data_IF_748834299955
#
_entry.id   IF_748834299955
#
_cell.length_a   1.000
_cell.length_b   1.000
_cell.length_c   1.000
_cell.angle_alpha   90.00
_cell.angle_beta   90.00
_cell.angle_gamma   90.00
#
_symmetry.space_group_name_H-M   'P 1'
#
loop_
_entity.id
_entity.type
_entity.pdbx_description
1 polymer ?
#
# COMPACT_ATOMS: atom_id res chain seq x y z
N UNK A 1 -18.92 -13.89 -3.98
CA UNK A 1 -19.36 -14.69 -4.32
C UNK A 1 -19.70 -15.41 -5.59
N UNK A 2 -19.30 -14.88 -6.95
CA UNK A 2 -18.77 -15.98 -8.11
C UNK A 2 -18.20 -17.41 -7.66
N UNK A 3 -17.15 -17.52 -6.71
CA UNK A 3 -16.46 -18.61 -6.48
C UNK A 3 -17.37 -19.75 -6.40
N UNK A 4 -18.04 -19.08 -4.97
CA UNK A 4 -18.78 -20.17 -4.05
C UNK A 4 -20.31 -20.77 -5.41
N UNK A 5 -20.65 -19.33 -5.70
CA UNK A 5 -21.85 -19.88 -7.08
C UNK A 5 -21.56 -21.08 -7.87
N UNK A 6 -20.33 -21.03 -8.39
CA UNK A 6 -19.39 -22.11 -9.23
C UNK A 6 -18.76 -23.00 -8.79
N UNK A 7 -18.88 -23.03 -7.50
CA UNK A 7 -17.82 -24.21 -6.38
C UNK A 7 -16.09 -24.27 -7.40
N UNK A 8 -15.90 -22.51 -7.79
CA UNK A 8 -14.25 -22.29 -8.36
C UNK A 8 -13.49 -22.48 -7.20
N UNK A 9 -12.33 -23.17 -6.37
CA UNK A 9 -11.70 -22.43 -5.42
C UNK A 9 -11.00 -21.21 -5.60
N UNK A 10 -10.61 -21.23 -4.15
CA UNK A 10 -10.09 -19.38 -3.73
C UNK A 10 -9.63 -19.89 -2.82
N UNK A 11 -8.13 -19.13 -2.61
CA UNK A 11 -7.43 -19.46 -1.11
C UNK A 11 -7.07 -18.07 -0.60
N UNK A 12 -7.36 -17.10 -1.30
CA UNK A 12 -7.12 -15.28 -1.34
C UNK A 12 -7.56 -14.12 -1.73
N UNK A 13 -7.67 -13.19 -1.22
CA UNK A 13 -8.42 -12.36 -2.00
C UNK A 13 -6.95 -11.36 -2.53
N UNK A 14 -6.65 -11.16 -3.41
CA UNK A 14 -5.64 -9.55 -3.89
C UNK A 14 -5.98 -8.38 -4.95
N UNK A 15 -5.59 -7.30 -4.35
CA UNK A 15 -6.38 -5.90 -5.03
C UNK A 15 -5.14 -5.09 -4.43
N UNK A 16 -4.49 -3.86 -5.25
CA UNK A 16 -4.54 -2.94 -5.08
C UNK A 16 -4.96 -1.42 -5.01
N UNK A 17 -4.06 -0.77 -4.15
CA UNK A 17 -4.95 0.80 -3.70
C UNK A 17 -3.78 1.85 -3.48
N UNK A 18 -3.78 2.86 -4.24
CA UNK A 18 -2.63 4.37 -4.47
C UNK A 18 -3.62 5.31 -3.33
N UNK A 19 -2.60 6.17 -2.70
CA UNK A 19 -2.93 7.54 -1.61
C UNK A 19 -3.65 8.29 -2.45
N UNK A 20 -3.41 8.49 -4.11
CA UNK A 20 -3.98 9.43 -4.85
C UNK A 20 -4.99 8.87 -6.10
N UNK A 21 -6.23 7.70 -5.84
CA UNK A 21 -6.52 6.74 -5.79
C UNK A 21 -7.87 8.32 -6.01
N UNK A 22 -8.95 8.14 -6.80
CA UNK A 22 -10.38 8.81 -6.65
C UNK A 22 -11.67 8.15 -5.17
N UNK A 23 -12.47 8.54 -4.95
CA UNK A 23 -13.00 8.04 -3.74
C UNK A 23 -14.57 7.04 -4.76
N UNK A 24 -14.86 8.62 -5.72
CA UNK A 24 -15.41 7.90 -6.82
C UNK A 24 -15.08 6.16 -7.17
N UNK A 25 -13.75 5.64 -7.74
CA UNK A 25 -12.96 4.68 -8.33
C UNK A 25 -13.06 3.61 -7.17
N UNK A 26 -12.76 3.94 -5.72
CA UNK A 26 -12.69 3.17 -5.11
C UNK A 26 -13.84 2.87 -4.47
N UNK A 27 -14.62 3.89 -3.73
CA UNK A 27 -15.75 3.28 -3.01
C UNK A 27 -16.77 4.00 -3.85
N UNK A 28 -16.90 3.80 -4.98
CA UNK A 28 -18.62 4.49 -5.54
C UNK A 28 -18.92 5.88 -5.36
N UNK A 29 -18.43 6.85 -4.66
CA UNK A 29 -19.10 8.00 -3.80
C UNK A 29 -18.03 9.26 -4.56
N UNK A 30 -19.08 9.96 -4.54
CA UNK A 30 -18.31 11.46 -4.68
C UNK A 30 -18.09 12.43 -3.32
N UNK A 31 -16.76 12.18 -2.72
CA UNK A 31 -16.01 12.72 -1.59
C UNK A 31 -14.92 12.83 -2.32
N UNK A 32 -14.28 13.82 -1.14
CA UNK A 32 -12.92 14.13 -1.48
C UNK A 32 -12.10 12.96 0.10
N UNK A 33 -11.34 12.23 -0.43
CA UNK A 33 -10.42 11.56 0.46
C UNK A 33 -8.58 11.48 0.35
N UNK A 34 -8.54 11.72 1.38
CA UNK A 34 -6.75 12.89 1.41
C UNK A 34 -6.07 11.64 1.09
N UNK A 35 -5.04 11.73 0.90
CA UNK A 35 -3.83 10.65 0.17
C UNK A 35 -3.15 9.96 1.99
N UNK A 36 -3.68 11.14 2.50
CA UNK A 36 -3.31 10.21 4.10
C UNK A 36 -4.28 8.89 4.38
N UNK A 37 -5.48 8.86 3.78
CA UNK A 37 -7.01 8.20 4.34
C UNK A 37 -7.34 7.13 3.59
N UNK A 38 -6.72 7.27 2.24
CA UNK A 38 -7.14 6.76 1.50
C UNK A 38 -6.91 5.20 1.29
N UNK A 39 -5.38 4.87 1.34
CA UNK A 39 -5.26 3.14 1.41
C UNK A 39 -5.41 2.80 2.53
N UNK A 40 -5.39 3.08 3.70
CA UNK A 40 -6.53 3.20 5.18
C UNK A 40 -7.82 2.70 4.92
N UNK A 41 -8.59 2.99 4.02
CA UNK A 41 -10.16 3.50 4.34
C UNK A 41 -10.32 2.26 3.48
N UNK A 42 -9.37 2.27 2.55
CA UNK A 42 -9.86 1.31 1.32
C UNK A 42 -9.40 -0.46 1.78
N UNK A 43 -8.45 -0.58 2.35
CA UNK A 43 -8.15 -2.13 3.47
C UNK A 43 -9.42 -1.74 4.51
N UNK A 44 -9.61 -0.98 5.25
CA UNK A 44 -11.12 -1.32 5.96
C UNK A 44 -12.18 -1.57 5.38
N UNK A 45 -12.31 -1.27 4.02
CA UNK A 45 -13.48 -1.60 3.11
C UNK A 45 -12.96 -3.14 2.61
N UNK A 46 -12.32 -3.50 1.89
CA UNK A 46 -11.95 -4.65 1.74
C UNK A 46 -12.03 -5.44 2.58
N UNK A 47 -11.65 -5.56 3.86
CA UNK A 47 -11.39 -6.07 5.20
C UNK A 47 -13.12 -6.58 5.43
N UNK A 48 -13.95 -5.59 5.45
CA UNK A 48 -15.29 -5.76 5.66
C UNK A 48 -15.83 -6.32 4.56
N UNK A 49 -15.66 -6.55 3.60
CA UNK A 49 -16.36 -6.92 2.35
C UNK A 49 -15.76 -8.32 2.10
N UNK A 50 -14.75 -8.58 2.66
CA UNK A 50 -14.16 -10.06 3.00
C UNK A 50 -14.75 -11.10 3.93
N UNK A 51 -14.96 -10.03 5.32
CA UNK A 51 -16.06 -10.81 6.30
C UNK A 51 -17.12 -11.22 6.23
N UNK A 52 -17.98 -9.94 5.21
CA UNK A 52 -19.37 -10.09 5.09
C UNK A 52 -19.61 -11.23 3.93
N UNK A 53 -18.40 -11.71 3.17
CA UNK A 53 -18.40 -12.92 2.24
C UNK A 53 -19.13 -14.05 2.55
N UNK A 54 -19.26 -15.27 1.55
CA UNK A 54 -19.56 -16.61 1.94
C UNK A 54 -18.24 -17.07 2.29
N UNK A 55 -16.75 -16.42 2.39
CA UNK A 55 -15.68 -16.97 2.81
C UNK A 55 -15.38 -15.97 3.32
N UNK A 56 -15.30 -15.62 4.32
CA UNK A 56 -14.53 -14.70 5.84
C UNK A 56 -13.46 -15.00 6.30
N UNK A 57 -13.21 -16.16 5.93
CA UNK A 57 -11.75 -16.36 6.39
C UNK A 57 -10.35 -16.47 5.11
N UNK A 58 -10.34 -15.64 4.24
CA UNK A 58 -9.58 -15.35 3.61
C UNK A 58 -8.57 -14.74 3.59
N UNK A 59 -7.44 -14.87 3.59
CA UNK A 59 -6.44 -13.84 3.64
C UNK A 59 -6.44 -12.90 2.38
N UNK A 60 -5.92 -11.54 2.95
CA UNK A 60 -6.25 -10.42 1.96
C UNK A 60 -4.64 -9.57 2.18
N UNK A 61 -4.21 -9.51 0.62
CA UNK A 61 -3.52 -9.27 0.18
C UNK A 61 -3.38 -8.06 -0.72
N UNK A 62 -2.80 -7.07 -0.06
CA UNK A 62 -2.59 -6.00 -1.18
C UNK A 62 -1.38 -5.98 -1.95
N UNK A 63 -1.47 -6.69 -3.30
CA UNK A 63 -0.45 -7.05 -3.50
C UNK A 63 0.51 -5.89 -4.35
N UNK A 64 0.12 -4.48 -4.48
CA UNK A 64 0.61 -3.39 -4.48
C UNK A 64 -0.06 -2.14 -3.57
N UNK A 65 0.71 -1.15 -3.75
CA UNK A 65 0.08 0.04 -2.89
C UNK A 65 1.33 1.10 -2.45
N UNK A 66 0.81 2.37 -2.91
CA UNK A 66 1.71 3.43 -2.58
C UNK A 66 0.82 4.54 -2.23
N UNK A 67 1.97 5.77 -2.15
CA UNK A 67 1.47 7.28 -2.04
C UNK A 67 0.56 7.70 -3.33
N UNK A 68 1.08 7.14 -4.05
CA UNK A 68 1.20 7.33 -5.95
C UNK A 68 0.82 6.10 -6.88
N UNK A 69 0.40 6.32 -7.82
CA UNK A 69 0.25 5.10 -8.85
C UNK A 69 1.25 6.04 -9.92
N UNK A 70 1.49 7.55 -10.15
CA UNK A 70 2.07 8.19 -11.48
C UNK A 70 3.44 7.74 -11.09
N UNK A 71 3.72 7.75 -10.05
CA UNK A 71 5.52 7.71 -10.38
C UNK A 71 6.47 8.42 -11.10
N UNK A 72 6.04 9.49 -10.99
CA UNK A 72 6.93 10.84 -10.98
C UNK A 72 6.84 12.09 -9.87
N UNK A 73 6.05 11.70 -8.78
CA UNK A 73 5.82 12.47 -7.95
C UNK A 73 7.41 13.18 -6.81
N UNK A 74 8.09 13.94 -7.40
CA UNK A 74 9.08 13.70 -6.21
C UNK A 74 8.92 14.19 -5.10
N UNK A 75 8.05 15.70 -4.69
CA UNK A 75 7.69 15.74 -3.30
C UNK A 75 6.93 15.14 -2.58
N UNK A 76 6.46 13.54 -3.02
CA UNK A 76 5.23 12.82 -2.62
C UNK A 76 6.93 11.48 -2.09
N UNK A 77 7.45 10.51 -3.20
CA UNK A 77 7.92 9.55 -2.82
C UNK A 77 9.38 9.83 -2.38
N UNK A 78 10.14 11.11 -3.07
CA UNK A 78 11.30 11.59 -3.15
C UNK A 78 11.62 12.19 -1.66
N UNK A 79 10.52 12.59 -1.31
CA UNK A 79 10.62 13.59 -0.26
C UNK A 79 10.27 13.15 1.32
N UNK A 80 10.76 13.46 2.13
CA UNK A 80 9.90 13.17 3.87
C UNK A 80 9.08 13.08 4.19
N UNK A 81 8.15 13.13 3.06
CA UNK A 81 6.30 13.30 3.36
C UNK A 81 6.34 11.51 3.72
N UNK A 82 7.07 10.96 2.63
CA UNK A 82 6.34 9.61 2.44
C UNK A 82 6.62 8.56 3.73
N UNK A 83 7.62 8.61 4.21
CA UNK A 83 7.99 8.22 5.49
C UNK A 83 7.04 8.07 6.51
N UNK A 84 6.44 9.16 7.18
CA UNK A 84 5.49 9.01 8.21
C UNK A 84 4.34 8.71 8.04
N UNK A 85 3.99 9.23 6.29
CA UNK A 85 2.63 8.84 5.49
C UNK A 85 2.79 6.97 5.36
N UNK A 86 3.63 6.23 5.44
CA UNK A 86 4.00 4.97 4.99
C UNK A 86 3.77 3.88 6.41
N UNK A 87 4.46 4.83 7.55
CA UNK A 87 3.99 4.28 9.11
C UNK A 87 2.98 4.43 9.55
N UNK A 88 1.83 5.56 9.36
CA UNK A 88 1.16 5.72 9.87
C UNK A 88 -0.03 4.76 8.83
N UNK A 89 0.46 4.83 7.49
CA UNK A 89 -0.63 3.62 6.62
C UNK A 89 -0.30 1.75 7.44
N UNK A 90 1.05 1.63 7.78
CA UNK A 90 1.07 0.12 8.06
C UNK A 90 0.51 0.41 9.71
N UNK A 91 0.84 1.28 10.49
CA UNK A 91 0.29 1.37 11.83
C UNK A 91 -1.23 1.05 12.00
N UNK A 92 -2.27 1.63 11.00
CA UNK A 92 -3.69 1.56 10.60
C UNK A 92 -4.22 0.68 10.33
N UNK A 93 -3.58 -0.22 9.20
CA UNK A 93 -3.91 -1.02 8.59
C UNK A 93 -3.58 -2.47 9.39
N UNK A 94 -2.88 -2.76 10.22
CA UNK A 94 -2.40 -4.14 10.99
C UNK A 94 -3.29 -4.65 11.90
N UNK A 95 -3.57 -5.95 11.24
CA UNK A 95 -4.56 -6.96 11.64
C UNK A 95 -5.78 -6.84 10.84
N UNK A 96 -5.81 -5.86 9.50
CA UNK A 96 -7.08 -6.07 8.97
C UNK A 96 -6.36 -6.82 7.71
N UNK A 97 -5.13 -7.03 7.19
CA UNK A 97 -4.67 -7.59 6.04
C UNK A 97 -3.47 -8.39 6.28
N UNK A 98 -3.31 -9.81 5.78
CA UNK A 98 -2.36 -10.50 5.65
C UNK A 98 -0.72 -10.22 4.94
N UNK A 99 -0.96 -9.12 3.68
CA UNK A 99 0.23 -8.75 3.30
C UNK A 99 -0.36 -7.51 2.38
N UNK A 100 0.86 -6.25 2.43
CA UNK A 100 0.60 -4.93 1.71
C UNK A 100 2.38 -5.18 0.85
N UNK A 101 1.93 -5.62 -0.07
CA UNK A 101 3.74 -5.35 -0.94
C UNK A 101 3.90 -3.81 -1.30
N UNK A 102 4.71 -2.95 -1.05
CA UNK A 102 5.00 -1.62 -1.18
C UNK A 102 5.56 -1.91 -2.75
N UNK A 103 4.70 -1.23 -3.34
CA UNK A 103 5.37 -1.18 -4.65
C UNK A 103 6.31 0.37 -4.89
N UNK A 104 7.96 0.46 -5.22
CA UNK A 104 8.38 -0.89 -5.68
C UNK A 104 9.91 -1.23 -4.33
N UNK A 105 10.25 -2.16 -4.49
CA UNK A 105 11.53 -2.00 -3.59
C UNK A 105 12.63 -1.29 -4.53
N UNK A 106 12.32 -1.08 -5.29
CA UNK A 106 13.80 0.06 -6.05
C UNK A 106 13.66 0.97 -7.55
N UNK A 107 14.28 2.01 -7.80
CA UNK A 107 13.57 2.72 -8.83
C UNK A 107 14.50 2.26 -9.85
N UNK A 108 14.81 1.19 -9.72
CA UNK A 108 14.97 -0.02 -11.05
C UNK A 108 13.87 -0.11 -11.73
N UNK A 109 13.39 0.66 -12.92
CA UNK A 109 12.05 0.79 -13.57
C UNK A 109 11.68 1.38 -14.40
N UNK A 110 11.03 0.79 -15.38
CA UNK A 110 10.51 0.69 -16.61
C UNK A 110 9.33 1.20 -17.27
N UNK A 111 8.66 0.96 -16.16
CA UNK A 111 7.44 1.60 -16.93
C UNK A 111 7.21 2.41 -17.68
N UNK A 112 7.01 4.54 -17.26
CA UNK A 112 7.79 5.36 -17.80
C UNK A 112 9.21 5.60 -18.87
N UNK A 113 9.52 4.01 -19.48
CA UNK A 113 11.14 4.14 -19.47
C UNK A 113 12.15 4.47 -18.79
N UNK A 114 13.30 4.30 -19.24
CA UNK A 114 14.82 4.55 -18.58
C UNK A 114 14.53 5.81 -17.80
N UNK A 115 14.76 5.87 -16.64
CA UNK A 115 15.27 7.10 -16.30
C UNK A 115 16.91 7.51 -15.64
N UNK A 116 17.11 8.95 -15.82
CA UNK A 116 18.55 9.01 -15.91
C UNK A 116 18.94 10.48 -14.98
N UNK A 117 18.42 10.54 -13.64
CA UNK A 117 18.14 11.20 -12.61
C UNK A 117 17.84 10.32 -11.36
N UNK A 118 18.61 10.37 -10.09
CA UNK A 118 18.77 9.86 -8.26
C UNK A 118 17.10 10.01 -8.41
N UNK A 119 16.89 11.19 -8.24
CA UNK A 119 15.64 11.16 -7.70
C UNK A 119 14.46 11.86 -8.93
N UNK A 120 13.18 11.34 -8.81
CA UNK A 120 12.35 12.13 -10.31
C UNK A 120 11.04 11.57 -9.67
N UNK A 121 11.01 11.19 -8.90
CA UNK A 121 9.57 10.57 -7.61
C UNK A 121 9.14 9.43 -8.50
N UNK A 122 10.19 8.59 -8.35
CA UNK A 122 10.34 6.61 -8.80
C UNK A 122 9.37 5.94 -7.53
N UNK A 123 8.94 4.92 -7.46
CA UNK A 123 8.54 4.03 -6.63
C UNK A 123 9.13 3.44 -5.53
N UNK A 124 10.11 3.51 -6.11
CA UNK A 124 11.25 2.42 -5.00
C UNK A 124 11.11 2.95 -4.04
N UNK A 125 11.73 1.58 -2.89
CA UNK A 125 11.99 2.18 -1.38
C UNK A 125 14.29 3.04 -2.02
N UNK A 126 14.64 2.31 -2.59
CA UNK A 126 16.21 2.68 -3.12
C UNK A 126 15.66 3.01 -4.28
N UNK A 127 16.33 4.57 -4.30
CA UNK A 127 16.70 5.46 -5.45
C UNK A 127 17.66 5.15 -6.21
N UNK A 128 17.87 5.50 -7.82
CA UNK A 128 18.77 4.96 -8.72
C UNK A 128 20.52 5.49 -7.81
N UNK A 129 21.23 4.85 -7.96
CA UNK A 129 22.50 4.85 -7.31
C UNK A 129 22.22 4.24 -5.78
N UNK A 130 21.62 3.42 -5.60
CA UNK A 130 21.50 2.63 -4.23
C UNK A 130 21.44 3.55 -2.84
N UNK A 131 20.71 4.73 -3.28
CA UNK A 131 20.21 5.65 -2.46
C UNK A 131 18.87 5.35 -1.48
N UNK A 132 18.97 5.06 0.07
CA UNK A 132 17.79 4.65 0.63
C UNK A 132 16.84 5.85 0.48
N UNK A 133 15.34 5.91 0.09
CA UNK A 133 14.53 6.99 0.30
C UNK A 133 14.26 6.83 2.03
N UNK A 134 13.49 7.86 2.07
CA UNK A 134 12.59 8.27 3.67
C UNK A 134 12.10 7.12 4.00
N UNK A 135 11.03 6.10 2.91
CA UNK A 135 10.40 5.35 3.27
C UNK A 135 10.78 3.91 3.54
N UNK A 136 12.42 3.50 2.90
CA UNK A 136 13.32 2.46 3.12
C UNK A 136 13.42 2.58 4.97
N UNK A 137 13.37 3.65 5.13
CA UNK A 137 13.67 3.51 6.72
C UNK A 137 12.63 3.19 7.76
N UNK A 138 11.34 3.23 7.22
CA UNK A 138 10.25 2.34 7.79
C UNK A 138 10.36 0.98 7.76
N UNK A 139 11.04 0.66 6.71
CA UNK A 139 10.61 -1.05 6.46
C UNK A 139 11.82 -1.28 7.39
N UNK A 140 12.91 -0.71 7.69
CA UNK A 140 14.30 -0.98 8.33
C UNK A 140 13.75 -0.64 9.84
N UNK A 141 13.19 -0.34 10.47
CA UNK A 141 12.52 0.19 11.45
C UNK A 141 11.24 -0.94 12.08
N UNK A 142 10.93 -1.36 10.93
CA UNK A 142 9.81 -1.99 11.52
C UNK A 142 10.53 -3.88 11.35
N UNK A 143 11.27 -4.11 10.68
CA UNK A 143 12.30 -4.96 10.67
C UNK A 143 13.13 -5.37 12.56
N UNK A 144 13.21 -4.18 12.82
CA UNK A 144 13.78 -4.73 14.19
C UNK A 144 12.76 -4.80 15.32
N UNK A 145 11.51 -4.69 14.68
CA UNK A 145 10.47 -5.05 15.72
C UNK A 145 10.66 -6.50 16.40
N UNK A 146 9.94 -6.57 17.46
CA UNK A 146 9.64 -7.90 17.80
C UNK A 146 8.15 -8.23 17.69
N UNK A 147 7.61 -9.75 18.38
CA UNK A 147 6.01 -9.84 17.77
C UNK A 147 5.09 -9.60 18.62
N UNK A 148 5.71 -8.91 19.82
CA UNK A 148 4.56 -8.66 21.04
C UNK A 148 4.31 -6.86 20.97
N UNK A 149 3.38 -6.47 20.03
CA UNK A 149 2.77 -5.27 20.40
C UNK A 149 2.44 -4.84 21.90
N UNK A 150 2.99 -3.51 21.94
CA UNK A 150 2.98 -3.23 23.44
C UNK A 150 1.90 -2.05 23.10
N UNK A 151 1.17 -1.82 23.96
CA UNK A 151 -0.12 -0.94 23.89
C UNK A 151 0.30 0.52 24.41
N UNK A 152 0.05 1.38 23.56
CA UNK A 152 -0.02 3.11 23.39
C UNK A 152 -0.67 3.30 24.62
N UNK A 153 0.50 4.20 25.46
CA UNK A 153 -0.01 4.69 27.17
C UNK A 153 -0.48 5.85 26.42
#
# INVERSE_FOLDING_TARGET
RHCVRRHVPVDFVSTHVYGDDTAENVFGKHEHISRRDMVIRAVEKVHRQVADSPLPHLPIIFSEFNATYTGNEIDVTDSPYIGPWLANTIRATAGLVHLMSYWTFSDVFEEQGVISTPFHGGFGLIAVGDIPKASFNDFTLLHWLGDLRLANR
#
